data_IF_561825959562
#
_entry.id   IF_561825959562
#
_cell.length_a   1.000
_cell.length_b   1.000
_cell.length_c   1.000
_cell.angle_alpha   90.00
_cell.angle_beta   90.00
_cell.angle_gamma   90.00
#
_symmetry.space_group_name_H-M   'P 1'
#
loop_
_entity.id
_entity.type
_entity.pdbx_description
1 polymer ?
#
# COMPACT_ATOMS: atom_id res chain seq x y z
N UNK A 1 -48.74 -46.04 -6.80
CA UNK A 1 -48.63 -44.64 -7.08
C UNK A 1 -49.99 -43.57 -6.85
N UNK A 2 -49.42 -43.27 -5.34
CA UNK A 2 -50.32 -42.17 -4.86
C UNK A 2 -50.25 -41.11 -5.75
N UNK A 3 -51.89 -40.42 -5.96
CA UNK A 3 -52.54 -39.57 -6.87
C UNK A 3 -51.81 -37.71 -5.97
N UNK A 4 -50.83 -37.43 -6.76
CA UNK A 4 -50.61 -36.27 -6.27
C UNK A 4 -51.55 -34.94 -5.77
N UNK A 5 -51.73 -34.73 -4.32
CA UNK A 5 -53.26 -34.19 -3.97
C UNK A 5 -52.64 -32.39 -4.60
N UNK A 6 -53.57 -32.26 -5.85
CA UNK A 6 -53.71 -30.65 -6.64
C UNK A 6 -53.92 -29.66 -5.81
N UNK A 7 -54.54 -30.08 -4.50
CA UNK A 7 -54.83 -28.79 -3.82
C UNK A 7 -53.75 -27.94 -3.17
N UNK A 8 -52.54 -29.39 -2.94
CA UNK A 8 -51.51 -28.42 -2.26
C UNK A 8 -50.55 -28.12 -3.44
N UNK A 9 -50.51 -28.72 -4.49
CA UNK A 9 -49.99 -27.67 -5.94
C UNK A 9 -50.12 -26.61 -6.10
N UNK A 10 -51.79 -26.24 -6.55
CA UNK A 10 -52.30 -24.69 -5.95
C UNK A 10 -51.69 -24.22 -4.83
N UNK A 11 -51.91 -24.52 -3.59
CA UNK A 11 -51.35 -23.67 -2.54
C UNK A 11 -49.76 -23.07 -2.70
N UNK A 12 -48.87 -24.06 -3.18
CA UNK A 12 -47.30 -23.90 -3.47
C UNK A 12 -47.59 -22.66 -4.58
N UNK A 13 -47.79 -22.91 -5.43
CA UNK A 13 -48.14 -22.51 -6.92
C UNK A 13 -48.60 -20.56 -6.22
N UNK A 14 -49.52 -20.45 -5.91
CA UNK A 14 -50.16 -19.43 -4.42
C UNK A 14 -48.94 -18.53 -4.06
N UNK A 15 -48.56 -19.51 -3.24
CA UNK A 15 -47.35 -18.59 -2.29
C UNK A 15 -46.06 -18.13 -3.47
N UNK A 16 -45.76 -19.09 -4.25
CA UNK A 16 -45.08 -18.30 -4.78
C UNK A 16 -44.73 -16.94 -5.58
N UNK A 17 -46.18 -16.70 -6.13
CA UNK A 17 -46.31 -15.47 -6.76
C UNK A 17 -46.65 -14.60 -5.83
N UNK A 18 -46.88 -14.78 -4.94
CA UNK A 18 -47.21 -13.49 -3.91
C UNK A 18 -45.56 -13.21 -3.43
N UNK A 19 -45.22 -14.06 -3.42
CA UNK A 19 -43.44 -13.79 -2.72
C UNK A 19 -42.76 -12.79 -3.88
N UNK A 20 -42.73 -13.54 -5.46
CA UNK A 20 -42.63 -12.83 -6.69
C UNK A 20 -43.23 -11.20 -6.70
N UNK A 21 -44.30 -10.51 -6.26
CA UNK A 21 -44.69 -9.86 -6.34
C UNK A 21 -44.84 -8.76 -5.01
N UNK A 22 -44.22 -9.46 -3.79
CA UNK A 22 -43.78 -8.65 -3.14
C UNK A 22 -42.54 -8.38 -2.76
N UNK A 23 -41.93 -9.18 -3.46
CA UNK A 23 -39.97 -8.73 -3.79
C UNK A 23 -39.80 -7.93 -5.23
N UNK A 24 -40.66 -8.39 -5.77
CA UNK A 24 -40.67 -7.00 -7.27
C UNK A 24 -41.31 -5.36 -6.18
N UNK A 25 -42.53 -5.49 -5.46
CA UNK A 25 -42.77 -4.25 -5.16
C UNK A 25 -41.37 -3.41 -3.82
N UNK A 26 -40.58 -4.24 -3.66
CA UNK A 26 -39.82 -3.91 -2.49
C UNK A 26 -38.83 -3.35 -3.26
N UNK A 27 -38.44 -3.90 -4.17
CA UNK A 27 -37.33 -3.46 -5.15
C UNK A 27 -37.34 -2.20 -5.79
N UNK A 28 -39.13 -2.09 -6.12
CA UNK A 28 -39.23 -0.57 -6.71
C UNK A 28 -39.31 0.60 -5.47
N UNK A 29 -39.58 0.28 -4.48
CA UNK A 29 -39.82 1.13 -3.11
C UNK A 29 -38.19 1.60 -2.71
N UNK A 30 -37.30 0.82 -2.63
CA UNK A 30 -35.83 1.17 -2.62
C UNK A 30 -35.49 1.62 -3.67
N UNK A 31 -35.63 2.13 -4.50
CA UNK A 31 -35.18 3.03 -5.92
C UNK A 31 -34.75 4.38 -5.73
N UNK A 32 -35.93 5.10 -4.75
CA UNK A 32 -35.80 6.56 -4.06
C UNK A 32 -35.50 7.37 -3.48
N UNK A 33 -34.07 6.25 -3.85
CA UNK A 33 -32.86 7.72 -3.04
C UNK A 33 -30.96 7.21 -3.68
N UNK A 34 -31.05 6.44 -5.04
CA UNK A 34 -30.23 6.81 -6.11
C UNK A 34 -29.43 7.83 -6.46
N UNK A 35 -28.36 8.48 -5.75
CA UNK A 35 -27.38 9.74 -6.91
C UNK A 35 -27.23 9.27 -7.67
N UNK A 36 -27.50 9.75 -9.13
CA UNK A 36 -27.17 9.44 -10.20
C UNK A 36 -25.23 9.90 -10.39
N UNK A 37 -24.32 9.27 -11.11
CA UNK A 37 -23.54 9.96 -11.47
C UNK A 37 -23.10 11.23 -11.67
N UNK A 38 -24.36 11.90 -12.33
CA UNK A 38 -24.57 13.42 -12.67
C UNK A 38 -24.59 14.07 -11.42
N UNK A 39 -25.59 13.73 -10.24
CA UNK A 39 -26.00 14.14 -9.42
C UNK A 39 -24.40 14.59 -8.67
N UNK A 40 -24.03 13.24 -8.36
CA UNK A 40 -22.68 13.01 -7.62
C UNK A 40 -21.34 13.84 -8.34
N UNK A 41 -21.18 13.79 -9.81
CA UNK A 41 -20.31 15.14 -10.59
C UNK A 41 -20.56 16.35 -10.02
N UNK A 42 -21.83 16.76 -9.93
CA UNK A 42 -22.32 18.06 -9.42
C UNK A 42 -21.95 18.72 -8.24
N UNK A 43 -22.32 17.33 -7.26
CA UNK A 43 -21.75 18.00 -6.19
C UNK A 43 -20.50 17.71 -5.72
N UNK A 44 -19.40 17.22 -6.69
CA UNK A 44 -18.37 17.06 -6.48
C UNK A 44 -17.38 17.51 -8.04
N UNK A 45 -17.17 18.79 -8.44
CA UNK A 45 -16.44 19.06 -9.09
C UNK A 45 -15.34 18.58 -9.90
N UNK A 46 -14.28 18.75 -8.93
CA UNK A 46 -13.07 18.60 -8.36
C UNK A 46 -12.36 16.95 -8.71
N UNK A 47 -13.75 16.10 -8.79
CA UNK A 47 -13.35 14.89 -9.08
C UNK A 47 -13.81 14.24 -10.91
N UNK A 48 -14.34 15.58 -11.31
CA UNK A 48 -15.09 15.18 -12.77
C UNK A 48 -13.97 16.36 -14.25
N UNK A 49 -13.55 17.00 -13.29
CA UNK A 49 -12.10 17.93 -14.41
C UNK A 49 -11.22 17.99 -14.18
N UNK A 50 -10.11 17.39 -14.21
CA UNK A 50 -8.98 18.39 -14.82
C UNK A 50 -8.42 17.66 -15.86
N UNK A 51 -8.03 18.75 -16.83
CA UNK A 51 -7.75 18.60 -17.81
C UNK A 51 -6.17 19.21 -18.09
N UNK A 52 -5.60 19.01 -19.08
CA UNK A 52 -3.76 19.05 -19.03
C UNK A 52 -3.59 20.16 -20.14
N UNK A 53 -2.87 20.89 -20.09
CA UNK A 53 -2.09 21.68 -21.55
C UNK A 53 -0.39 21.59 -21.11
N UNK A 54 0.48 21.60 -22.15
CA UNK A 54 1.19 20.69 -22.63
C UNK A 54 2.94 21.68 -22.60
N UNK A 55 3.86 20.67 -22.16
CA UNK A 55 5.11 20.64 -22.57
C UNK A 55 5.76 19.90 -23.87
N UNK A 56 6.92 20.70 -24.07
CA UNK A 56 7.42 19.90 -25.45
C UNK A 56 8.22 18.48 -25.37
N UNK A 57 8.11 18.00 -26.85
CA UNK A 57 9.54 16.75 -26.84
C UNK A 57 10.94 16.94 -26.44
N UNK A 58 11.86 15.77 -26.55
CA UNK A 58 13.15 15.97 -26.89
C UNK A 58 13.47 14.74 -27.84
N UNK A 59 14.52 14.63 -29.09
CA UNK A 59 15.10 13.58 -29.86
C UNK A 59 15.95 12.95 -29.04
N UNK A 60 16.58 12.04 -29.67
CA UNK A 60 17.33 10.67 -29.27
C UNK A 60 18.40 10.92 -30.42
N UNK A 61 19.73 9.94 -29.53
CA UNK A 61 20.79 9.32 -29.43
C UNK A 61 21.99 10.01 -29.13
N UNK A 62 23.05 8.38 -29.49
CA UNK A 62 22.97 6.99 -29.32
C UNK A 62 24.06 6.19 -28.47
N UNK A 63 23.85 5.07 -28.64
CA UNK A 63 24.57 3.74 -27.97
C UNK A 63 25.97 4.09 -28.29
N UNK A 64 27.12 3.48 -27.10
CA UNK A 64 28.43 2.71 -27.22
C UNK A 64 28.82 1.41 -26.88
N UNK A 65 29.12 0.71 -27.61
CA UNK A 65 29.38 -0.90 -28.04
C UNK A 65 31.04 -0.80 -26.75
N UNK A 66 31.41 -1.85 -26.07
CA UNK A 66 32.43 -2.75 -26.10
C UNK A 66 32.87 -3.84 -25.11
N UNK A 67 32.97 -4.98 -25.99
CA UNK A 67 33.57 -6.25 -25.83
C UNK A 67 34.78 -6.36 -24.91
N UNK A 68 35.15 -6.87 -24.15
CA UNK A 68 36.14 -7.92 -24.18
C UNK A 68 36.22 -9.20 -22.65
N UNK A 69 36.20 -10.26 -23.25
CA UNK A 69 36.64 -11.08 -21.91
C UNK A 69 38.22 -11.23 -21.32
N UNK A 70 38.67 -11.64 -20.49
CA UNK A 70 39.05 -12.65 -20.40
C UNK A 70 38.66 -13.10 -18.59
N UNK A 71 39.17 -14.59 -18.88
CA UNK A 71 39.06 -15.35 -17.36
C UNK A 71 40.36 -15.61 -17.09
N UNK A 72 40.01 -15.99 -15.89
CA UNK A 72 40.96 -16.62 -14.65
C UNK A 72 40.52 -16.50 -13.53
N UNK A 73 40.31 -18.20 -12.86
CA UNK A 73 40.16 -18.84 -11.78
C UNK A 73 41.15 -18.69 -10.55
N UNK A 74 40.78 -18.61 -9.37
CA UNK A 74 41.04 -19.04 -8.18
C UNK A 74 40.47 -18.62 -7.03
N UNK A 75 39.91 -20.06 -6.47
CA UNK A 75 39.58 -20.59 -5.11
C UNK A 75 40.50 -19.58 -3.91
N UNK A 76 39.99 -19.28 -3.01
CA UNK A 76 39.91 -19.27 -1.68
C UNK A 76 39.73 -18.49 -0.55
N UNK A 77 38.23 -19.36 0.09
CA UNK A 77 37.94 -18.71 1.54
C UNK A 77 38.25 -17.59 1.81
N UNK A 78 36.61 -17.21 2.73
CA UNK A 78 36.56 -15.98 3.52
C UNK A 78 35.27 -15.80 3.67
N UNK A 79 34.97 -16.38 5.22
CA UNK A 79 34.12 -15.91 5.71
C UNK A 79 32.89 -14.94 5.00
N UNK A 80 31.40 -15.81 4.78
CA UNK A 80 30.41 -14.81 4.72
C UNK A 80 30.24 -14.73 5.73
N UNK A 81 30.42 -13.51 6.46
CA UNK A 81 29.66 -12.33 7.17
C UNK A 81 28.98 -11.69 6.58
N UNK A 82 27.59 -12.69 7.02
CA UNK A 82 26.48 -11.70 6.72
C UNK A 82 26.38 -10.35 7.48
N UNK A 83 26.95 -9.19 6.78
CA UNK A 83 26.58 -7.84 7.06
C UNK A 83 25.02 -7.56 7.92
N UNK A 84 25.10 -7.91 8.69
CA UNK A 84 23.68 -7.72 9.69
C UNK A 84 23.31 -6.19 9.22
N UNK A 85 22.80 -5.62 8.11
CA UNK A 85 22.61 -4.36 7.85
C UNK A 85 21.73 -3.82 9.50
N UNK A 86 22.45 -3.05 10.24
CA UNK A 86 21.35 -2.49 11.07
C UNK A 86 20.42 -1.58 10.77
N UNK A 87 19.10 -1.91 11.13
CA UNK A 87 18.20 -1.43 9.83
C UNK A 87 18.32 0.69 10.95
N UNK A 88 18.08 1.38 10.07
CA UNK A 88 18.46 2.71 10.54
C UNK A 88 17.76 3.40 11.92
N UNK A 89 15.83 2.96 11.40
CA UNK A 89 14.91 3.19 12.20
C UNK A 89 15.31 2.40 13.48
N UNK A 90 15.36 1.14 13.65
CA UNK A 90 15.87 0.80 14.68
C UNK A 90 17.18 1.37 15.67
N UNK A 91 17.88 1.23 14.98
CA UNK A 91 19.26 1.83 15.74
C UNK A 91 18.36 3.29 16.64
N UNK A 92 18.13 4.00 15.61
CA UNK A 92 17.86 5.41 16.02
C UNK A 92 16.69 5.57 16.95
N UNK A 93 15.12 4.37 16.93
CA UNK A 93 14.70 4.51 17.99
C UNK A 93 15.53 3.37 19.65
N UNK A 94 16.18 2.39 19.25
CA UNK A 94 16.69 2.08 20.57
C UNK A 94 15.92 1.44 21.58
N UNK A 95 16.49 1.00 22.91
CA UNK A 95 15.72 0.80 23.39
C UNK A 95 14.90 1.65 24.09
N UNK A 96 14.78 3.02 24.52
CA UNK A 96 14.30 4.02 24.96
C UNK A 96 12.70 3.47 25.12
N UNK A 97 12.10 3.42 24.29
CA UNK A 97 10.79 3.19 24.54
C UNK A 97 10.17 1.74 24.76
N UNK A 98 10.69 0.92 25.24
CA UNK A 98 10.92 -0.56 25.22
C UNK A 98 9.72 -0.75 26.48
N UNK A 99 9.25 0.29 27.30
CA UNK A 99 8.74 0.28 28.21
C UNK A 99 7.28 0.10 28.10
N UNK A 100 7.34 1.01 26.79
CA UNK A 100 5.62 1.17 25.70
C UNK A 100 5.70 0.36 24.59
N UNK A 101 6.72 -0.79 24.77
CA UNK A 101 6.42 -1.37 23.37
C UNK A 101 5.24 -2.69 23.64
N UNK A 102 4.81 -2.80 22.30
CA UNK A 102 3.74 -4.03 22.16
C UNK A 102 4.45 -4.82 21.18
N UNK A 103 4.54 -6.31 21.54
CA UNK A 103 5.47 -7.08 21.14
C UNK A 103 4.27 -8.06 21.12
N UNK A 104 4.23 -8.33 19.66
CA UNK A 104 3.29 -9.79 19.35
C UNK A 104 4.10 -11.29 19.61
N UNK A 105 5.47 -11.60 18.94
CA UNK A 105 6.59 -12.49 19.19
C UNK A 105 7.53 -11.55 19.17
N UNK A 106 8.21 -12.67 19.49
CA UNK A 106 10.03 -12.30 18.80
C UNK A 106 10.53 -11.78 17.56
N UNK A 107 10.46 -10.67 17.73
CA UNK A 107 11.30 -9.79 16.32
C UNK A 107 9.79 -9.11 15.44
N UNK A 108 8.74 -9.07 16.67
CA UNK A 108 7.36 -8.64 15.57
C UNK A 108 6.69 -7.36 17.07
N UNK A 109 7.02 -6.62 16.40
CA UNK A 109 6.73 -5.36 18.08
C UNK A 109 6.14 -4.31 17.41
N UNK A 110 5.36 -3.53 17.95
CA UNK A 110 5.61 -2.38 17.42
C UNK A 110 5.71 -0.95 18.89
N UNK A 111 6.15 0.04 18.68
CA UNK A 111 6.32 1.10 19.84
C UNK A 111 6.38 2.58 19.20
N UNK A 112 6.12 3.47 20.31
CA UNK A 112 6.45 5.08 20.07
C UNK A 112 7.41 5.01 19.16
N UNK A 113 7.52 6.57 18.37
CA UNK A 113 8.93 6.94 17.60
C UNK A 113 9.91 7.57 18.88
N UNK A 114 10.71 7.27 18.95
CA UNK A 114 11.73 8.26 19.74
C UNK A 114 12.27 9.68 18.98
N UNK A 115 12.62 10.51 19.67
CA UNK A 115 13.11 11.92 19.36
C UNK A 115 14.12 11.86 18.64
N UNK A 116 15.02 10.81 18.40
CA UNK A 116 16.28 10.59 17.39
C UNK A 116 15.46 10.18 16.02
N UNK A 117 14.55 9.45 16.34
CA UNK A 117 14.06 8.92 14.68
C UNK A 117 12.82 9.84 14.45
N UNK A 118 11.79 10.15 15.22
CA UNK A 118 11.38 11.78 14.98
C UNK A 118 12.33 12.76 14.18
N UNK A 119 13.62 13.50 14.80
CA UNK A 119 14.22 13.97 14.32
C UNK A 119 14.47 13.83 12.76
N UNK A 120 15.17 12.36 12.65
CA UNK A 120 15.21 11.93 11.67
C UNK A 120 14.78 12.30 10.10
N UNK A 121 13.60 11.62 10.25
CA UNK A 121 12.34 11.60 9.72
C UNK A 121 11.77 13.15 9.49
N UNK A 122 12.32 14.03 10.25
CA UNK A 122 11.69 15.09 10.00
C UNK A 122 12.19 15.86 8.91
N UNK A 123 11.48 16.82 7.85
CA UNK A 123 11.38 17.24 6.51
C UNK A 123 12.26 16.27 5.43
N UNK A 124 11.75 15.02 5.56
CA UNK A 124 11.93 13.66 4.57
C UNK A 124 10.73 13.42 4.63
N UNK A 125 10.31 12.44 5.33
CA UNK A 125 8.97 11.73 4.84
C UNK A 125 7.74 12.17 5.81
N UNK A 126 8.38 13.05 6.90
CA UNK A 126 7.75 14.03 7.59
C UNK A 126 7.83 15.34 7.44
N UNK A 127 6.55 15.85 7.51
CA UNK A 127 7.06 17.67 7.07
C UNK A 127 7.39 18.47 8.14
N UNK A 128 8.93 19.46 7.67
CA UNK A 128 9.61 19.93 8.23
C UNK A 128 8.28 21.34 8.57
N UNK A 129 7.72 21.34 9.85
CA UNK A 129 6.98 22.48 10.46
C UNK A 129 8.34 23.35 10.28
N UNK A 130 7.79 24.78 10.09
CA UNK A 130 9.03 26.13 9.99
C UNK A 130 9.65 26.18 11.92
N UNK A 131 10.11 26.20 12.15
CA UNK A 131 11.40 26.73 13.37
C UNK A 131 10.63 26.33 14.35
N UNK A 132 11.07 25.74 15.32
CA UNK A 132 10.48 25.64 17.17
C UNK A 132 11.74 26.72 17.55
N UNK A 133 12.25 27.63 16.71
CA UNK A 133 12.62 29.28 17.05
C UNK A 133 11.73 30.20 16.78
N UNK A 134 11.32 30.61 17.92
CA UNK A 134 10.07 32.21 17.93
C UNK A 134 9.07 32.33 16.90
N UNK A 135 8.33 31.95 17.99
CA UNK A 135 6.91 32.95 17.44
C UNK A 135 6.27 32.65 15.96
N UNK A 136 6.70 31.46 15.12
CA UNK A 136 6.39 30.72 13.89
C UNK A 136 4.92 30.24 14.07
N UNK A 137 3.98 30.86 13.39
CA UNK A 137 2.49 30.66 13.45
C UNK A 137 1.67 29.43 14.26
N UNK A 138 1.40 29.16 15.07
CA UNK A 138 0.19 28.16 15.70
C UNK A 138 -0.08 27.60 14.35
N UNK A 139 -0.40 28.50 13.30
CA UNK A 139 -1.63 28.05 11.96
C UNK A 139 -0.66 26.96 11.23
N UNK A 140 0.30 26.80 11.45
CA UNK A 140 1.65 25.96 10.25
C UNK A 140 1.50 24.37 11.15
N UNK A 141 1.73 24.76 12.76
CA UNK A 141 1.39 23.30 13.03
C UNK A 141 -0.36 22.64 13.19
N UNK A 142 -0.81 23.72 13.11
CA UNK A 142 -2.81 23.17 12.71
C UNK A 142 -2.67 23.13 11.36
N UNK A 143 -1.57 22.89 10.34
CA UNK A 143 -1.58 22.15 8.79
C UNK A 143 -1.46 20.68 8.60
N UNK A 144 -0.65 20.01 9.79
CA UNK A 144 -0.12 19.12 9.67
C UNK A 144 -1.48 18.36 10.06
N UNK A 145 -2.26 17.43 8.99
CA UNK A 145 -3.04 16.52 9.45
C UNK A 145 -2.78 15.40 10.58
N UNK A 146 -1.51 14.90 11.07
CA UNK A 146 -0.75 13.91 11.71
C UNK A 146 0.08 14.65 13.23
N UNK A 147 0.15 13.73 13.78
CA UNK A 147 1.23 13.97 15.11
C UNK A 147 2.23 13.07 15.14
N UNK A 148 3.15 12.91 15.46
CA UNK A 148 3.87 11.93 15.88
C UNK A 148 3.48 11.02 16.80
N UNK A 149 2.58 11.74 17.81
CA UNK A 149 1.75 10.74 18.81
C UNK A 149 1.03 9.51 17.89
N UNK A 150 0.55 9.99 16.90
CA UNK A 150 -0.37 9.34 15.96
C UNK A 150 0.67 7.96 15.11
N UNK A 151 1.96 8.04 15.19
CA UNK A 151 2.81 6.92 14.54
C UNK A 151 3.50 6.07 15.76
N UNK A 152 3.55 5.03 15.07
CA UNK A 152 4.82 3.69 15.29
C UNK A 152 5.29 3.45 15.00
N UNK A 153 6.42 3.22 15.37
CA UNK A 153 7.42 2.55 14.83
C UNK A 153 7.18 1.10 14.47
N UNK A 154 7.38 0.17 13.99
CA UNK A 154 6.88 -1.43 14.03
C UNK A 154 8.37 -2.11 13.47
N UNK A 155 8.56 -2.74 13.91
CA UNK A 155 9.92 -3.80 13.53
C UNK A 155 8.85 -5.50 13.69
N UNK A 156 9.51 -6.04 12.43
CA UNK A 156 8.96 -7.10 11.71
C UNK A 156 10.36 -8.13 11.36
N UNK A 157 10.11 -9.63 11.50
CA UNK A 157 10.87 -10.17 10.54
C UNK A 157 9.76 -10.65 8.76
N UNK A 158 10.70 -10.53 8.25
CA UNK A 158 10.02 -11.08 6.73
C UNK A 158 11.80 -12.48 6.24
N UNK A 159 11.33 -12.92 4.85
CA UNK A 159 11.78 -13.61 4.22
C UNK A 159 11.97 -12.65 2.69
N UNK A 160 13.77 -12.43 2.22
CA UNK A 160 14.30 -11.77 1.45
C UNK A 160 14.11 -13.08 0.00
N UNK A 161 13.82 -12.55 -1.35
CA UNK A 161 14.23 -13.06 -2.64
C UNK A 161 14.90 -14.08 -2.41
N UNK A 162 15.81 -14.28 -1.72
CA UNK A 162 16.67 -15.70 -1.52
C UNK A 162 16.12 -16.71 -1.01
N UNK A 163 15.42 -16.20 -0.04
CA UNK A 163 14.61 -16.87 1.25
C UNK A 163 15.37 -17.06 2.38
N UNK A 164 16.13 -16.23 2.66
CA UNK A 164 16.76 -16.08 3.84
C UNK A 164 15.53 -15.19 4.63
N UNK A 165 15.88 -15.38 6.07
CA UNK A 165 15.43 -14.43 7.01
C UNK A 165 15.86 -13.00 7.15
N UNK A 166 15.53 -11.88 7.03
CA UNK A 166 16.01 -10.37 7.17
C UNK A 166 14.87 -9.69 8.24
N UNK A 167 15.67 -8.52 8.47
CA UNK A 167 14.73 -7.97 9.61
C UNK A 167 13.89 -6.57 8.83
N UNK A 168 13.06 -6.03 9.15
CA UNK A 168 12.13 -4.88 8.34
C UNK A 168 11.79 -4.31 9.57
N UNK A 169 11.24 -2.76 8.58
CA UNK A 169 11.06 -2.40 9.24
C UNK A 169 10.07 -0.81 8.92
N UNK A 170 8.79 -0.50 9.38
CA UNK A 170 7.63 0.79 9.13
C UNK A 170 7.74 1.61 10.18
N UNK A 171 6.86 2.57 9.60
CA UNK A 171 6.58 4.01 10.44
C UNK A 171 4.80 3.55 9.66
N UNK A 172 4.38 3.47 10.73
CA UNK A 172 2.90 3.58 10.54
C UNK A 172 1.66 4.12 11.56
N UNK A 173 0.44 4.31 11.15
CA UNK A 173 -0.27 5.20 12.31
C UNK A 173 -0.69 4.00 13.09
N UNK A 174 -0.68 4.40 14.66
CA UNK A 174 -0.83 3.51 15.82
C UNK A 174 -2.88 2.41 15.68
N UNK A 175 -3.02 3.14 14.49
CA UNK A 175 -4.90 2.62 14.71
C UNK A 175 -4.37 1.85 13.84
N UNK A 176 -3.53 1.67 12.97
CA UNK A 176 -3.15 0.19 11.94
C UNK A 176 -1.95 -0.61 12.93
N UNK A 177 -1.33 -0.48 13.78
CA UNK A 177 0.78 -0.80 13.88
C UNK A 177 0.18 -2.00 14.24
N UNK A 178 -0.85 -2.66 14.95
CA UNK A 178 -1.37 -4.24 15.27
C UNK A 178 -1.58 -5.19 14.27
N UNK A 179 -2.14 -4.22 13.28
CA UNK A 179 -3.07 -5.14 11.80
C UNK A 179 -1.68 -5.33 11.38
N UNK A 180 -0.93 -4.15 11.05
CA UNK A 180 0.33 -4.68 10.56
C UNK A 180 1.23 -5.93 10.91
N UNK A 181 1.05 -5.52 12.40
CA UNK A 181 2.40 -6.63 13.19
C UNK A 181 1.50 -7.90 12.74
N UNK A 182 0.60 -8.13 13.28
CA UNK A 182 -0.25 -9.65 13.04
C UNK A 182 -0.58 -10.03 11.40
N UNK A 183 -0.32 -9.19 10.60
CA UNK A 183 0.00 -9.40 9.11
C UNK A 183 0.99 -10.28 8.41
N UNK A 184 2.27 -9.43 8.93
CA UNK A 184 3.86 -9.31 8.57
C UNK A 184 3.83 -10.91 9.38
N UNK A 185 3.91 -11.47 10.74
CA UNK A 185 3.82 -12.13 11.55
C UNK A 185 3.18 -13.41 10.83
N UNK A 186 2.26 -13.62 10.34
CA UNK A 186 1.61 -14.61 9.67
C UNK A 186 2.48 -14.38 8.40
N UNK A 187 2.73 -13.54 7.68
CA UNK A 187 3.31 -13.80 6.06
C UNK A 187 4.50 -14.29 6.78
N UNK A 188 5.32 -14.13 7.67
CA UNK A 188 6.61 -14.84 7.63
C UNK A 188 6.37 -15.99 8.31
N UNK A 189 5.31 -16.33 8.87
CA UNK A 189 5.30 -17.36 9.52
C UNK A 189 4.58 -18.89 8.03
N UNK A 190 4.48 -18.23 6.98
CA UNK A 190 4.43 -18.67 5.98
C UNK A 190 5.45 -18.63 4.55
N UNK A 191 6.46 -18.23 5.50
CA UNK A 191 7.40 -17.97 4.10
C UNK A 191 7.41 -16.94 3.12
N UNK A 192 6.16 -16.11 3.22
CA UNK A 192 6.12 -15.16 1.85
C UNK A 192 7.52 -14.38 2.08
N UNK A 193 7.30 -13.97 0.70
CA UNK A 193 8.59 -13.55 -0.01
C UNK A 193 7.93 -11.71 -0.11
N UNK A 194 9.01 -10.80 0.62
CA UNK A 194 9.38 -9.38 0.59
C UNK A 194 10.80 -9.22 0.15
N UNK A 195 10.75 -8.05 -0.77
CA UNK A 195 12.50 -8.36 -1.13
C UNK A 195 12.96 -7.14 -0.33
N UNK A 196 12.39 -6.43 0.23
CA UNK A 196 12.77 -5.44 1.00
C UNK A 196 11.92 -4.87 2.00
N UNK A 197 12.10 -4.40 3.32
CA UNK A 197 11.15 -3.63 4.12
C UNK A 197 11.83 -2.35 5.27
N UNK A 198 11.64 -1.32 3.99
CA UNK A 198 13.16 -0.17 4.79
C UNK A 198 12.31 1.05 4.77
N UNK A 199 12.47 1.77 5.66
CA UNK A 199 11.77 2.98 5.99
C UNK A 199 11.46 3.82 4.87
N UNK A 200 10.96 4.68 4.21
CA UNK A 200 11.25 5.74 3.14
C UNK A 200 12.22 6.80 2.99
N UNK A 201 13.16 6.93 4.45
CA UNK A 201 14.03 8.13 4.61
C UNK A 201 15.20 7.39 3.79
N UNK A 202 15.27 6.02 3.91
CA UNK A 202 16.81 5.46 2.98
C UNK A 202 16.87 6.22 1.45
N UNK A 203 15.22 6.11 0.98
CA UNK A 203 15.35 6.83 -0.37
C UNK A 203 15.32 8.34 -0.36
N UNK A 204 15.48 8.79 0.74
CA UNK A 204 15.14 10.66 1.13
C UNK A 204 13.85 11.30 0.40
N UNK A 205 12.83 10.11 1.00
CA UNK A 205 10.96 10.19 0.58
C UNK A 205 10.78 9.99 -0.62
N UNK A 206 11.84 10.04 -1.46
CA UNK A 206 11.57 9.55 -2.83
C UNK A 206 11.05 8.30 -3.21
N UNK A 207 9.41 8.11 -3.81
CA UNK A 207 8.75 7.04 -3.81
C UNK A 207 9.08 6.35 -4.72
N UNK A 208 9.23 6.85 -5.65
CA UNK A 208 9.48 6.34 -7.09
C UNK A 208 10.85 5.61 -7.18
N UNK A 209 12.04 6.00 -6.20
CA UNK A 209 13.44 5.38 -6.46
C UNK A 209 13.13 4.05 -5.60
N UNK A 210 12.18 4.47 -4.37
CA UNK A 210 11.89 3.32 -3.57
C UNK A 210 10.87 1.94 -4.23
N UNK A 211 10.36 2.22 -4.78
CA UNK A 211 9.43 1.51 -5.87
C UNK A 211 10.07 0.93 -6.94
N UNK A 212 10.95 1.12 -7.52
CA UNK A 212 12.17 0.70 -8.39
C UNK A 212 12.88 -0.15 -7.55
N UNK A 213 13.09 -0.12 -6.49
CA UNK A 213 14.05 -0.86 -6.08
C UNK A 213 13.03 -1.89 -4.98
N UNK A 214 11.97 -1.96 -5.09
CA UNK A 214 11.34 -2.70 -4.96
C UNK A 214 10.99 -3.11 -3.55
N UNK A 215 10.82 -1.55 -2.61
CA UNK A 215 10.69 -1.54 -1.32
C UNK A 215 9.44 -1.14 -0.86
N UNK A 216 9.01 -2.74 0.29
CA UNK A 216 7.72 -2.41 0.78
C UNK A 216 7.66 -1.35 1.77
N UNK A 217 6.92 -0.37 1.49
CA UNK A 217 6.67 0.96 2.59
C UNK A 217 5.57 1.83 3.31
N UNK A 218 5.24 2.11 4.33
CA UNK A 218 4.10 3.13 4.50
C UNK A 218 3.93 4.08 4.95
N UNK A 219 4.10 4.56 6.04
CA UNK A 219 4.06 5.79 5.91
C UNK A 219 5.62 7.18 4.93
N UNK A 220 4.82 7.86 3.94
CA UNK A 220 5.54 9.20 3.43
C UNK A 220 4.60 10.23 3.22
N UNK A 221 4.78 11.26 4.36
CA UNK A 221 3.95 12.79 4.16
C UNK A 221 3.59 12.98 2.87
N UNK A 222 3.29 12.88 1.77
CA UNK A 222 3.18 13.88 0.38
C UNK A 222 1.69 13.39 -0.41
N UNK A 223 1.24 14.84 -0.90
CA UNK A 223 0.44 14.63 -1.22
C UNK A 223 0.45 13.37 -2.63
N UNK A 224 -1.04 12.89 -3.23
CA UNK A 224 -1.17 12.41 -4.20
C UNK A 224 -0.50 12.81 -5.46
N UNK A 225 0.26 12.07 -6.09
CA UNK A 225 0.94 12.89 -7.65
C UNK A 225 -0.05 13.78 -7.99
N UNK A 226 0.23 14.54 -8.87
CA UNK A 226 -0.57 15.88 -9.82
C UNK A 226 -1.61 16.34 -8.80
N UNK A 227 -1.91 15.83 -7.60
CA UNK A 227 -3.02 16.81 -6.78
C UNK A 227 -2.06 17.58 -5.40
N UNK A 228 -3.44 18.10 -4.90
CA UNK A 228 -3.28 18.81 -3.41
C UNK A 228 -3.68 17.79 -2.25
N UNK A 229 -4.37 16.59 -2.85
CA UNK A 229 -4.82 15.85 -1.50
C UNK A 229 -3.87 15.33 -0.68
N UNK A 230 -4.06 14.75 0.03
CA UNK A 230 -3.15 13.73 0.61
C UNK A 230 -3.43 12.50 0.73
N UNK A 231 -2.33 11.68 0.10
CA UNK A 231 -2.20 10.15 0.36
C UNK A 231 -2.70 9.64 1.51
N UNK A 232 -3.38 8.26 1.52
CA UNK A 232 -3.30 7.27 2.55
C UNK A 232 -2.06 6.90 3.35
N UNK A 233 -0.97 6.94 2.75
CA UNK A 233 0.76 6.84 2.72
C UNK A 233 1.13 8.11 4.28
N UNK A 234 0.39 9.59 3.48
CA UNK A 234 0.53 10.74 4.41
C UNK A 234 -0.28 10.36 6.30
N UNK A 235 -0.90 9.85 6.38
CA UNK A 235 -2.00 9.83 7.94
C UNK A 235 -0.89 8.39 8.30
N UNK A 236 -0.18 7.27 7.49
CA UNK A 236 0.20 5.91 7.71
C UNK A 236 -0.77 5.15 7.83
N UNK A 237 -2.11 5.00 7.44
CA UNK A 237 -2.82 4.70 6.83
C UNK A 237 -3.24 3.52 5.77
N UNK A 238 -1.40 3.54 4.80
CA UNK A 238 -1.69 2.97 3.88
C UNK A 238 -0.55 2.17 3.73
N UNK A 239 0.04 0.70 2.92
CA UNK A 239 1.12 0.39 2.62
C UNK A 239 1.11 -0.23 1.55
N UNK A 240 2.65 -0.12 0.47
CA UNK A 240 2.39 -1.00 -0.43
C UNK A 240 3.51 -2.22 -0.56
N UNK A 241 3.19 -3.45 -1.36
CA UNK A 241 3.73 -4.42 -1.19
C UNK A 241 4.70 -4.77 -2.36
N UNK A 242 6.09 -4.92 -2.35
CA UNK A 242 6.49 -5.53 -3.61
C UNK A 242 5.90 -4.36 -4.76
N UNK A 243 6.25 -2.95 -4.86
CA UNK A 243 6.19 -2.29 -5.74
C UNK A 243 6.41 -2.51 -7.02
N UNK A 244 7.29 -3.26 -7.33
CA UNK A 244 8.08 -3.67 -8.65
C UNK A 244 7.09 -4.78 -9.14
N UNK A 245 6.82 -5.91 -8.51
CA UNK A 245 5.95 -6.83 -9.22
C UNK A 245 4.29 -6.43 -8.88
N UNK A 246 3.94 -5.44 -8.44
CA UNK A 246 2.65 -4.93 -8.05
C UNK A 246 2.67 -3.93 -8.40
N UNK A 247 2.74 -3.47 -10.09
CA UNK A 247 2.68 -1.98 -10.04
C UNK A 247 1.30 -0.92 -10.14
N UNK A 248 1.71 0.41 -10.02
CA UNK A 248 0.79 1.14 -10.34
C UNK A 248 -0.04 1.52 -11.92
N UNK A 249 -0.92 1.36 -12.42
CA UNK A 249 -1.01 1.67 -13.97
C UNK A 249 -2.51 2.48 -13.59
N UNK A 250 -2.20 3.33 -14.81
CA UNK A 250 -2.64 4.69 -15.24
C UNK A 250 -3.74 4.59 -16.66
N UNK A 251 -4.33 5.34 -16.22
CA UNK A 251 -5.05 5.15 -18.35
C UNK A 251 -5.42 6.58 -18.61
N UNK A 252 -4.96 6.94 -20.10
CA UNK A 252 -4.70 8.23 -20.41
C UNK A 252 -6.08 7.71 -20.95
N UNK A 253 -6.92 9.22 -21.51
CA UNK A 253 -7.59 9.19 -22.80
C UNK A 253 -7.92 9.17 -23.56
N UNK A 254 -6.97 8.69 -24.05
CA UNK A 254 -6.72 7.46 -25.62
C UNK A 254 -6.46 6.24 -25.61
N UNK A 255 -6.67 5.27 -24.16
CA UNK A 255 -7.24 4.42 -23.39
C UNK A 255 -5.07 3.70 -23.30
N UNK A 256 -4.58 4.57 -23.86
CA UNK A 256 -3.09 4.28 -23.51
C UNK A 256 -2.66 3.90 -21.65
N UNK A 257 -1.69 2.76 -21.32
CA UNK A 257 -1.39 2.73 -20.41
C UNK A 257 -0.15 3.23 -19.99
N UNK A 258 -0.23 3.93 -18.72
CA UNK A 258 1.10 4.51 -18.10
C UNK A 258 1.52 3.35 -16.70
N UNK A 259 2.51 3.07 -16.49
CA UNK A 259 2.84 1.94 -15.12
C UNK A 259 3.90 2.63 -14.92
N UNK A 260 3.87 2.48 -13.30
CA UNK A 260 4.65 2.88 -12.31
C UNK A 260 5.38 1.96 -11.28
N UNK A 261 6.82 1.16 -10.99
CA UNK A 261 7.49 2.46 -11.60
C UNK A 261 7.64 1.68 -13.02
N UNK A 262 8.29 2.90 -14.54
CA UNK A 262 8.13 2.59 -15.75
C UNK A 262 8.64 1.00 -15.95
N UNK A 263 9.43 0.52 -15.10
CA UNK A 263 10.37 -0.30 -15.24
C UNK A 263 9.18 -2.01 -15.11
N UNK A 264 8.78 -1.60 -14.70
CA UNK A 264 7.72 -3.08 -13.86
C UNK A 264 6.87 -3.33 -14.92
N UNK A 265 7.25 -2.68 -16.36
CA UNK A 265 6.12 -3.06 -17.29
C UNK A 265 5.52 -4.44 -17.84
N UNK A 266 6.52 -5.38 -17.93
CA UNK A 266 6.44 -6.59 -17.84
C UNK A 266 5.60 -7.44 -16.83
N UNK A 267 5.19 -6.65 -15.26
CA UNK A 267 3.89 -7.63 -14.56
C UNK A 267 2.88 -6.52 -14.60
N UNK A 268 2.38 -5.27 -15.36
CA UNK A 268 1.32 -5.23 -15.89
C UNK A 268 0.44 -6.28 -16.25
N UNK A 269 0.50 -6.53 -17.26
CA UNK A 269 -0.23 -7.39 -17.96
C UNK A 269 -0.45 -8.78 -16.37
N UNK A 270 -1.83 -8.59 -16.13
CA UNK A 270 -2.04 -9.61 -14.53
C UNK A 270 -2.66 -10.81 -15.30
N UNK A 271 -2.52 -11.31 -16.50
CA UNK A 271 -3.07 -12.36 -16.84
C UNK A 271 -1.44 -13.27 -17.13
N UNK A 272 -0.58 -12.97 -17.22
CA UNK A 272 0.35 -14.12 -16.78
C UNK A 272 0.91 -14.13 -15.94
N UNK A 273 1.92 -15.35 -15.83
CA UNK A 273 2.37 -16.05 -14.52
C UNK A 273 3.84 -15.60 -13.85
N UNK A 274 3.86 -14.94 -12.91
CA UNK A 274 5.64 -14.56 -12.37
C UNK A 274 4.62 -14.49 -10.87
N UNK A 275 6.05 -14.86 -10.04
CA UNK A 275 6.35 -14.79 -8.69
C UNK A 275 5.69 -13.52 -8.15
N UNK A 276 5.90 -13.51 -7.01
CA UNK A 276 5.42 -12.43 -5.82
C UNK A 276 4.14 -11.12 -6.33
N UNK A 277 3.31 -11.92 -7.28
CA UNK A 277 2.11 -11.20 -7.89
C UNK A 277 0.96 -10.95 -6.78
N UNK A 278 0.50 -10.34 -6.17
CA UNK A 278 -0.86 -9.81 -5.79
C UNK A 278 -2.44 -10.07 -6.40
N UNK A 279 -2.71 -11.36 -6.10
CA UNK A 279 -4.14 -11.34 -6.95
C UNK A 279 -5.08 -12.07 -5.41
N UNK A 280 -6.33 -12.26 -6.16
CA UNK A 280 -7.49 -12.13 -5.06
C UNK A 280 -7.20 -13.46 -4.25
N UNK A 281 -6.37 -14.78 -4.82
CA UNK A 281 -5.85 -15.87 -3.91
C UNK A 281 -4.41 -16.05 -3.46
N UNK A 282 -4.10 -14.71 -3.41
CA UNK A 282 -2.43 -14.41 -2.72
C UNK A 282 -2.58 -14.26 -0.76
N UNK A 283 -1.77 -15.07 -0.31
CA UNK A 283 -2.07 -14.87 1.14
C UNK A 283 -1.92 -13.45 1.57
N UNK A 284 -0.97 -12.36 0.87
CA UNK A 284 -1.12 -11.20 1.23
C UNK A 284 -2.14 -10.49 0.65
N UNK A 285 -2.97 -10.28 0.32
CA UNK A 285 -4.31 -10.17 0.24
C UNK A 285 -5.14 -10.32 0.82
N UNK A 286 -5.76 -11.84 1.02
CA UNK A 286 -6.27 -12.43 2.08
C UNK A 286 -6.36 -11.75 3.63
N UNK A 287 -4.66 -11.27 3.94
CA UNK A 287 -4.43 -11.08 5.54
C UNK A 287 -4.91 -9.86 5.20
N UNK A 288 -4.50 -9.05 4.20
CA UNK A 288 -5.28 -7.37 4.67
C UNK A 288 -6.71 -7.16 4.41
N UNK A 289 -7.14 -8.57 3.75
CA UNK A 289 -8.83 -8.19 3.76
C UNK A 289 -9.34 -8.52 4.96
N UNK A 290 -8.77 -9.61 5.38
CA UNK A 290 -9.17 -9.98 7.21
C UNK A 290 -8.92 -8.84 8.22
N UNK A 291 -7.89 -8.22 8.04
CA UNK A 291 -7.89 -6.69 8.43
C UNK A 291 -8.42 -5.96 8.14
N UNK A 292 -9.45 -5.87 7.32
CA UNK A 292 -10.31 -4.65 6.74
C UNK A 292 -9.80 -3.72 6.11
N UNK A 293 -8.51 -3.93 5.42
CA UNK A 293 -8.12 -3.07 4.62
C UNK A 293 -8.64 -2.91 3.02
N UNK A 294 -8.64 -2.13 2.68
CA UNK A 294 -9.05 -2.18 0.59
C UNK A 294 -7.69 -2.26 0.33
N UNK A 295 -7.75 -2.92 -1.18
CA UNK A 295 -6.67 -3.00 -2.28
C UNK A 295 -7.24 -2.31 -3.46
N UNK A 296 -6.07 -1.55 -3.90
CA UNK A 296 -5.77 -0.64 -5.00
C UNK A 296 -6.05 -1.35 -6.47
N UNK A 297 -5.70 -2.54 -5.96
CA UNK A 297 -6.31 -3.59 -7.74
C UNK A 297 -7.66 -3.75 -7.55
N UNK A 298 -8.56 -3.33 -6.79
CA UNK A 298 -9.79 -3.61 -7.38
C UNK A 298 -10.16 -1.53 -7.73
N UNK A 299 -9.54 -0.40 -8.23
CA UNK A 299 -9.79 0.93 -7.90
C UNK A 299 -10.37 0.22 -9.64
N UNK A 300 -11.43 1.51 -9.96
CA UNK A 300 -11.96 1.43 -11.62
C UNK A 300 -11.20 2.26 -12.29
N UNK A 301 -11.17 3.32 -11.79
CA UNK A 301 -10.04 4.53 -12.49
C UNK A 301 -9.03 4.43 -12.70
N UNK A 302 -7.98 3.47 -12.16
CA UNK A 302 -6.75 2.77 -12.16
C UNK A 302 -6.57 1.39 -11.36
N UNK A 303 -5.13 1.28 -11.54
CA UNK A 303 -4.71 -0.33 -10.34
C UNK A 303 -3.59 0.14 -10.02
N UNK A 304 -3.88 0.07 -8.47
CA UNK A 304 -2.54 0.13 -7.75
C UNK A 304 -2.06 -1.19 -7.05
N UNK A 305 -1.57 -2.05 -7.36
CA UNK A 305 -2.07 -3.48 -7.53
C UNK A 305 -0.68 -3.64 -6.10
N UNK A 306 0.25 -2.59 -5.95
CA UNK A 306 0.62 -2.44 -4.81
C UNK A 306 -0.12 -2.07 -3.25
N UNK A 307 -0.69 -1.45 -3.60
CA UNK A 307 -1.64 -0.63 -2.13
C UNK A 307 -2.36 -1.23 -1.74
N UNK A 308 -2.90 -1.15 -0.44
CA UNK A 308 -3.59 -1.35 0.72
C UNK A 308 -3.61 -0.54 1.53
N UNK A 309 -5.12 0.22 1.91
CA UNK A 309 -5.23 0.84 2.58
C UNK A 309 -6.45 0.98 3.73
N UNK A 310 -6.45 1.56 4.84
CA UNK A 310 -7.87 1.31 5.78
C UNK A 310 -8.19 2.81 6.06
N UNK A 311 -9.52 2.71 6.18
CA UNK A 311 -10.49 3.86 6.89
C UNK A 311 -10.88 3.66 8.19
N UNK A 312 -10.20 4.29 9.10
CA UNK A 312 -10.06 4.23 10.87
C UNK A 312 -11.52 5.38 11.21
N UNK A 313 -12.33 4.79 11.52
CA UNK A 313 -13.66 5.34 12.07
C UNK A 313 -13.74 6.36 13.13
#
# INVERSE_FOLDING_TARGET
>A
MNPIDRNKIWKMVGILALITVVAGGLLRVSQHSSYTLGDYATDNPSLAYQTSEPSPTPEPTPAVDNSNANATENLQEGSSMAETTVLTGYSLNGELLTDQRTTLSDGFYYEPLSEKLQRYITGVSYPATVDNSGEASQDLLNSVEISYDDLRYVHIRHYNFEGNPAEGELICNKAIAQDLTEIFYELYCNEYQLEKVLLIDEYDGDDLASMEDNNTSCFNYRPVEGTSSLSKHALGLAIDINPFYNPYITYNKDGSEKVSPANASAYADRAASFPYKIDENDLCYQLFKEHGFTWGGHWNSCKDYQHFQKVVE
#
